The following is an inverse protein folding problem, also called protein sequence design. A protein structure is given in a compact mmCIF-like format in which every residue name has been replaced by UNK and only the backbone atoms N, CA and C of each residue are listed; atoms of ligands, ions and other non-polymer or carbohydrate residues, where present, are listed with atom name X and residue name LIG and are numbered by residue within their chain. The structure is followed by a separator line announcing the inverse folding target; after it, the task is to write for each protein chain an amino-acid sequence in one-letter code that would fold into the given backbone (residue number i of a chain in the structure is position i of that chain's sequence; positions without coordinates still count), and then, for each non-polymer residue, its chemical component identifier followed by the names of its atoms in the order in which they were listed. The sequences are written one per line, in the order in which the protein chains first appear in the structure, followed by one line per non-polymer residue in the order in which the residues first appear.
data_IF_328122232717
#
_entry.id   IF_328122232717
#
_cell.length_a   1.000
_cell.length_b   1.000
_cell.length_c   1.000
_cell.angle_alpha   90.00
_cell.angle_beta   90.00
_cell.angle_gamma   90.00
#
_symmetry.space_group_name_H-M   'P 1'
#
loop_
_entity.id
_entity.type
_entity.pdbx_description
1 polymer ?
#
# COMPACT_ATOMS: atom_id res chain seq x y z
N UNK A 1 9.41 8.22 -8.71
CA UNK A 1 8.29 8.81 -8.86
C UNK A 1 7.51 8.50 -7.55
N UNK A 2 6.46 8.94 -6.61
CA UNK A 2 6.14 9.15 -5.82
C UNK A 2 4.75 8.65 -6.16
N UNK A 3 4.22 7.59 -5.59
CA UNK A 3 2.25 7.74 -6.25
C UNK A 3 1.81 8.13 -4.87
N UNK A 4 0.33 8.40 -5.38
CA UNK A 4 -0.43 8.92 -4.29
C UNK A 4 -1.25 7.43 -3.60
N UNK A 5 -1.18 6.98 -2.27
CA UNK A 5 -2.01 5.89 -2.37
C UNK A 5 -3.23 6.35 -1.13
N UNK A 6 -4.85 6.13 -1.55
CA UNK A 6 -5.62 5.64 -0.26
C UNK A 6 -5.14 4.49 0.50
N UNK A 7 -5.11 5.03 1.94
CA UNK A 7 -4.89 3.20 3.00
C UNK A 7 -6.66 3.09 3.50
N UNK A 8 -6.76 1.88 3.15
CA UNK A 8 -7.91 1.14 4.05
C UNK A 8 -7.09 0.34 4.74
N UNK A 9 -8.16 0.91 6.00
CA UNK A 9 -7.43 -0.22 7.18
C UNK A 9 -9.06 -1.57 7.59
N UNK A 10 -8.83 -2.17 7.61
CA UNK A 10 -10.10 -3.02 8.35
C UNK A 10 -10.35 -2.75 9.66
N UNK A 11 -11.72 -2.71 9.93
CA UNK A 11 -12.46 -2.82 10.62
C UNK A 11 -12.56 -3.87 11.89
N UNK A 12 -13.37 -4.06 12.88
CA UNK A 12 -13.38 -5.06 13.72
C UNK A 12 -14.62 -6.07 13.19
N UNK A 13 -15.20 -5.80 11.96
CA UNK A 13 -15.90 -6.79 11.18
C UNK A 13 -15.01 -6.86 9.78
N UNK A 14 -13.97 -6.80 9.92
CA UNK A 14 -12.78 -7.17 8.56
C UNK A 14 -13.13 -6.11 7.29
N UNK A 15 -14.21 -5.18 7.57
CA UNK A 15 -14.33 -4.09 5.96
C UNK A 15 -13.55 -3.18 6.19
N UNK A 16 -12.79 -3.06 4.91
CA UNK A 16 -11.86 -2.06 4.93
C UNK A 16 -12.65 -0.42 4.65
N UNK A 17 -12.19 0.54 5.60
CA UNK A 17 -12.86 1.67 5.58
C UNK A 17 -11.40 2.70 5.15
N UNK A 18 -11.54 3.93 3.85
CA UNK A 18 -10.22 4.38 3.63
C UNK A 18 -10.47 5.60 5.13
N UNK A 19 -9.29 5.15 5.67
CA UNK A 19 -8.71 6.45 6.77
C UNK A 19 -7.92 7.41 5.94
N UNK A 20 -7.13 7.13 5.32
CA UNK A 20 -6.07 8.47 4.96
C UNK A 20 -5.32 8.19 3.58
N UNK A 21 -4.77 9.36 3.43
CA UNK A 21 -3.88 9.28 2.01
C UNK A 21 -2.67 9.06 2.62
N UNK A 22 -1.72 9.02 1.55
CA UNK A 22 0.02 9.04 1.73
C UNK A 22 0.60 8.80 0.26
N UNK A 23 1.60 9.62 0.23
CA UNK A 23 2.79 9.21 -0.66
C UNK A 23 3.81 7.71 -0.69
N UNK A 24 3.94 7.39 -1.33
CA UNK A 24 4.83 6.38 -1.03
C UNK A 24 5.55 5.84 -2.64
N UNK A 25 6.96 5.19 -2.61
CA UNK A 25 7.05 4.33 -4.09
C UNK A 25 6.85 2.85 -3.30
N UNK A 26 6.47 1.57 -4.13
CA UNK A 26 6.77 0.31 -3.97
C UNK A 26 7.62 0.41 -5.00
N UNK A 27 9.00 -0.91 -4.37
CA UNK A 27 10.00 -1.40 -4.50
C UNK A 27 9.87 -2.77 -4.58
N UNK A 28 10.66 -3.48 -5.18
CA UNK A 28 10.56 -5.31 -4.98
C UNK A 28 12.31 -5.27 -4.94
N UNK A 29 12.46 -5.47 -3.74
CA UNK A 29 14.26 -5.71 -2.93
C UNK A 29 13.72 -7.00 -2.06
N UNK A 30 14.88 -7.47 -1.79
CA UNK A 30 15.44 -8.49 -0.96
C UNK A 30 13.69 -9.61 -1.35
N UNK A 31 13.87 -10.08 -2.40
CA UNK A 31 12.82 -11.06 -2.47
C UNK A 31 11.29 -10.60 -2.00
N UNK A 32 10.95 -9.13 -1.30
CA UNK A 32 9.46 -8.92 -1.14
C UNK A 32 9.20 -7.66 -1.87
N UNK A 33 8.18 -7.43 -1.51
CA UNK A 33 7.56 -5.76 -2.26
C UNK A 33 7.48 -4.97 -0.58
N UNK A 34 7.71 -3.83 -0.68
CA UNK A 34 8.83 -3.09 0.12
C UNK A 34 7.54 -1.35 -0.28
N UNK A 35 6.97 -0.78 0.66
CA UNK A 35 6.17 0.65 0.40
C UNK A 35 6.87 1.66 0.96
N UNK A 36 7.90 2.76 0.86
CA UNK A 36 8.70 3.36 1.12
C UNK A 36 7.74 4.67 1.33
N UNK A 37 7.26 4.94 2.55
CA UNK A 37 6.78 5.97 3.03
C UNK A 37 8.04 7.00 3.14
N UNK A 38 7.48 8.52 3.00
CA UNK A 38 8.62 9.72 3.58
C UNK A 38 8.72 9.40 5.32
N UNK A 39 8.12 8.17 6.34
CA UNK A 39 8.34 8.01 7.37
C UNK A 39 9.03 6.64 7.69
N UNK A 40 8.17 5.37 6.90
CA UNK A 40 8.44 4.14 7.04
C UNK A 40 8.81 3.76 5.68
N UNK A 41 9.43 2.30 5.87
CA UNK A 41 9.15 1.25 4.68
C UNK A 41 8.29 0.17 5.18
N UNK A 42 7.23 -0.30 4.40
CA UNK A 42 6.00 -0.92 4.76
C UNK A 42 6.47 -2.17 4.38
N UNK A 43 6.38 -3.34 4.89
CA UNK A 43 6.69 -4.53 3.90
C UNK A 43 5.21 -5.25 3.78
N UNK A 44 5.13 -5.74 2.55
CA UNK A 44 4.07 -6.36 2.16
C UNK A 44 4.14 -6.97 1.01
N UNK A 45 2.99 -7.20 0.38
CA UNK A 45 2.48 -8.18 -0.87
C UNK A 45 2.22 -6.90 -2.46
N UNK A 46 2.26 -6.90 -3.14
CA UNK A 46 1.51 -6.70 -4.82
C UNK A 46 0.58 -7.25 -5.08
N UNK A 47 -0.33 -6.56 -5.38
CA UNK A 47 -1.30 -7.28 -6.27
C UNK A 47 -1.53 -6.44 -7.94
N UNK A 48 -1.26 -6.86 -8.53
CA UNK A 48 -1.78 -5.65 -9.73
C UNK A 48 -0.42 -5.41 -10.62
N UNK A 49 -0.30 -4.20 -11.52
CA UNK A 49 0.74 -3.74 -11.79
C UNK A 49 1.38 -2.44 -11.11
N UNK A 50 2.56 -2.53 -11.09
CA UNK A 50 3.25 -2.12 -10.40
C UNK A 50 3.43 -0.37 -10.90
N UNK A 51 3.31 -0.18 -11.95
CA UNK A 51 3.66 0.88 -12.80
C UNK A 51 2.03 1.83 -12.86
N UNK A 52 1.02 1.03 -13.15
CA UNK A 52 -0.04 1.10 -13.54
C UNK A 52 -1.76 1.43 -12.64
N UNK A 53 -1.96 0.30 -11.86
CA UNK A 53 -2.83 -0.34 -11.13
C UNK A 53 -2.61 -1.19 -9.94
N UNK A 54 -2.17 -1.50 -8.99
CA UNK A 54 -2.02 -2.21 -8.46
C UNK A 54 -2.80 -1.55 -6.73
N UNK A 55 -2.81 -2.87 -5.88
CA UNK A 55 -3.13 -2.51 -4.49
C UNK A 55 -1.76 -3.25 -3.38
N UNK A 56 -1.59 -2.66 -2.81
CA UNK A 56 -0.02 -3.26 -1.64
C UNK A 56 -0.86 -3.61 -0.50
N UNK A 57 -0.80 -4.71 -0.24
CA UNK A 57 -1.22 -4.91 1.25
C UNK A 57 0.23 -5.75 2.23
N UNK A 58 -0.50 -4.94 3.67
CA UNK A 58 0.88 -5.20 4.48
C UNK A 58 0.30 -6.10 5.06
N UNK A 59 1.31 -6.35 6.70
CA UNK A 59 0.90 -7.73 7.54
C UNK A 59 0.16 -7.57 7.98
N UNK A 60 -0.37 -6.09 8.57
CA UNK A 60 -1.36 -5.98 9.38
C UNK A 60 -2.94 -6.00 8.23
N UNK A 61 -2.79 -6.42 7.51
CA UNK A 61 -4.37 -6.45 6.35
C UNK A 61 -4.71 -5.22 5.81
N UNK A 62 -3.84 -4.32 6.14
CA UNK A 62 -3.89 -2.99 5.30
C UNK A 62 -3.87 -3.02 3.77
N UNK A 63 -4.62 -2.39 3.25
CA UNK A 63 -5.00 -1.72 1.54
C UNK A 63 -3.87 -0.60 1.31
N UNK A 64 -3.11 -0.37 0.49
CA UNK A 64 -2.66 0.93 -0.25
C UNK A 64 -3.05 0.58 -1.38
N UNK A 65 -4.09 1.43 -1.68
CA UNK A 65 -4.54 1.60 -3.11
C UNK A 65 -4.11 2.86 -4.17
N UNK A 66 -3.59 2.53 -5.41
CA UNK A 66 -3.24 4.10 -5.99
C UNK A 66 -4.32 4.90 -5.93
N UNK A 67 -4.46 6.23 -5.72
CA UNK A 67 -5.30 6.95 -5.51
C UNK A 67 -5.79 7.78 -7.35
N UNK A 68 -6.91 7.75 -8.24
CA UNK A 68 -7.36 7.48 -9.50
C UNK A 68 -7.23 9.22 -9.32
#
# INVERSE_FOLDING_TARGET
MQTRYDVYEPDESGQLTRTREILGTVFFRNERWELETKHSIIAGTLEGDPLTRHVFTDAEGREYRIHD
#
